data_IF_441200310869
#
_entry.id   IF_441200310869
#
_cell.length_a   1.000
_cell.length_b   1.000
_cell.length_c   1.000
_cell.angle_alpha   90.00
_cell.angle_beta   90.00
_cell.angle_gamma   90.00
#
_symmetry.space_group_name_H-M   'P 1'
#
loop_
_entity.id
_entity.type
_entity.pdbx_description
1 polymer ?
#
# COMPACT_ATOMS: atom_id res chain seq x y z
N UNK A 1 4.56 11.10 -0.71
CA UNK A 1 3.41 11.33 -1.07
C UNK A 1 2.01 11.29 -0.07
N UNK A 2 1.43 12.52 -0.13
CA UNK A 2 0.26 12.40 0.94
C UNK A 2 -0.99 11.39 0.55
N UNK A 3 -1.31 10.29 1.84
CA UNK A 3 -2.34 9.33 1.65
C UNK A 3 -3.24 9.92 2.03
N UNK A 4 -3.61 11.17 1.93
CA UNK A 4 -5.44 11.65 2.56
C UNK A 4 -6.34 11.48 0.96
N UNK A 5 -7.64 11.93 1.41
CA UNK A 5 -8.53 11.75 0.40
C UNK A 5 -9.35 10.81 0.48
N UNK A 6 -10.78 11.71 -0.35
CA UNK A 6 -11.40 10.30 -0.36
C UNK A 6 -11.10 9.30 -0.98
N UNK A 7 -11.35 7.68 -0.55
CA UNK A 7 -11.68 6.30 -1.08
C UNK A 7 -12.34 6.66 -2.49
N UNK A 8 -11.76 6.61 -3.18
CA UNK A 8 -12.73 6.52 -4.83
C UNK A 8 -13.49 5.54 -5.54
N UNK A 9 -12.79 4.11 -4.88
CA UNK A 9 -13.59 3.32 -5.11
C UNK A 9 -13.61 1.51 -4.46
N UNK A 10 -14.10 0.84 -4.71
CA UNK A 10 -13.93 -0.31 -3.44
C UNK A 10 -12.82 -1.24 -3.98
N UNK A 11 -12.10 -1.61 -3.21
CA UNK A 11 -10.80 -2.15 -3.23
C UNK A 11 -9.66 -1.68 -3.38
N UNK A 12 -9.86 -0.01 -3.02
CA UNK A 12 -8.35 0.66 -2.67
C UNK A 12 -7.50 0.47 -1.62
N UNK A 13 -6.46 -0.02 -1.74
CA UNK A 13 -5.28 -0.53 -0.70
C UNK A 13 -5.05 0.21 0.23
N UNK A 14 -4.36 -0.35 0.89
CA UNK A 14 -3.60 0.95 1.88
C UNK A 14 -2.40 0.05 2.39
N UNK A 15 -1.23 0.58 2.23
CA UNK A 15 -0.21 -0.56 3.28
C UNK A 15 0.45 0.32 4.66
N UNK A 16 0.16 -0.37 5.52
CA UNK A 16 0.57 -0.01 6.38
C UNK A 16 2.16 -0.28 7.24
N UNK A 17 3.02 0.15 7.82
CA UNK A 17 4.07 -0.76 8.38
C UNK A 17 4.25 -0.88 9.84
N UNK A 18 5.00 -1.56 10.19
CA UNK A 18 4.77 -2.14 11.65
C UNK A 18 4.83 -0.89 12.81
N UNK A 19 4.71 -0.30 12.97
CA UNK A 19 4.61 1.46 13.36
C UNK A 19 3.70 2.08 13.32
N UNK A 20 2.58 1.35 12.53
CA UNK A 20 1.27 1.60 12.21
C UNK A 20 1.33 3.13 11.45
N UNK A 21 1.84 3.68 10.26
CA UNK A 21 2.21 4.34 9.70
C UNK A 21 1.63 3.73 8.53
N UNK A 22 0.72 4.48 7.87
CA UNK A 22 0.71 4.58 6.14
C UNK A 22 1.57 4.73 5.41
N UNK A 23 2.46 3.95 4.44
CA UNK A 23 3.35 4.14 4.01
C UNK A 23 2.99 3.78 2.26
N UNK A 24 2.38 2.93 1.49
CA UNK A 24 1.62 3.48 0.23
C UNK A 24 -0.32 3.25 0.47
N UNK A 25 -0.42 3.86 -1.12
CA UNK A 25 -1.89 3.87 -0.96
C UNK A 25 -1.55 3.31 -3.05
N UNK A 26 -2.56 1.91 -2.98
CA UNK A 26 -2.58 1.79 -4.09
C UNK A 26 -4.12 1.96 -4.70
N UNK A 27 -3.98 2.06 -6.13
CA UNK A 27 -5.60 2.04 -6.63
C UNK A 27 -6.44 1.34 -6.82
N UNK A 28 -8.01 0.79 -6.83
CA UNK A 28 -8.40 -0.58 -6.71
C UNK A 28 -8.53 -1.18 -8.18
N UNK A 29 -7.69 -1.09 -9.22
CA UNK A 29 -7.36 -1.09 -10.37
C UNK A 29 -5.83 -1.80 -10.30
N UNK A 30 -5.18 -1.61 -9.21
CA UNK A 30 -3.96 -2.42 -9.16
C UNK A 30 -4.00 -4.13 -8.79
N UNK A 31 -3.87 -4.87 -9.11
CA UNK A 31 -4.05 -6.18 -8.82
C UNK A 31 -3.29 -6.58 -7.58
N UNK A 32 -3.60 -7.50 -6.63
CA UNK A 32 -3.11 -7.82 -5.63
C UNK A 32 -1.21 -8.36 -5.93
N UNK A 33 -1.21 -9.17 -6.90
CA UNK A 33 0.01 -9.94 -7.24
C UNK A 33 0.76 -8.93 -8.28
N UNK A 34 0.37 -7.66 -8.48
CA UNK A 34 1.11 -6.36 -8.88
C UNK A 34 2.66 -6.42 -8.34
N UNK A 35 3.40 -6.40 -8.94
CA UNK A 35 5.12 -6.10 -8.39
C UNK A 35 5.10 -5.28 -7.92
N UNK A 36 4.52 -3.83 -7.83
CA UNK A 36 4.56 -2.52 -7.02
C UNK A 36 4.29 -3.09 -5.94
N UNK A 37 2.88 -3.59 -6.04
CA UNK A 37 2.42 -3.60 -4.30
C UNK A 37 2.79 -4.81 -3.54
N UNK A 38 3.64 -6.07 -4.30
CA UNK A 38 4.20 -7.07 -3.17
C UNK A 38 5.49 -6.64 -2.64
N UNK A 39 6.55 -6.16 -4.01
CA UNK A 39 7.60 -5.31 -3.50
C UNK A 39 7.72 -4.26 -2.51
N UNK A 40 7.02 -3.43 -2.64
CA UNK A 40 6.56 -2.55 -1.29
C UNK A 40 6.13 -3.14 -0.04
N UNK A 41 5.76 -4.79 0.08
CA UNK A 41 5.60 -4.98 1.16
C UNK A 41 6.87 -6.04 2.04
N UNK A 42 7.42 -6.42 0.54
CA UNK A 42 8.83 -7.13 0.84
C UNK A 42 9.74 -6.48 1.21
N UNK A 43 9.80 -5.06 1.12
CA UNK A 43 10.97 -4.35 1.20
C UNK A 43 10.47 -3.76 2.65
N UNK A 44 9.05 -3.50 3.63
CA UNK A 44 8.88 -3.60 4.73
C UNK A 44 9.42 -4.62 5.57
N UNK A 45 9.41 -5.69 5.15
CA UNK A 45 9.33 -7.31 5.74
C UNK A 45 11.28 -7.03 6.00
N UNK A 46 11.92 -7.21 4.92
CA UNK A 46 13.17 -6.64 4.95
C UNK A 46 14.22 -5.89 5.84
N UNK A 47 12.90 -4.82 6.90
CA UNK A 47 13.81 -4.22 7.60
C UNK A 47 13.90 -4.61 9.01
N UNK A 48 14.81 -5.02 9.45
CA UNK A 48 15.04 -5.43 10.94
C UNK A 48 14.25 -5.28 12.28
#
# INVERSE_FOLDING_TARGET
>A
EDFRGEVSWNFEKFLVNGAGVVVGRFRSAVEPSDERLTDAIDTLLATP
#
